data_IF_372891150433
#
_entry.id   IF_372891150433
#
_cell.length_a   1.000
_cell.length_b   1.000
_cell.length_c   1.000
_cell.angle_alpha   90.00
_cell.angle_beta   90.00
_cell.angle_gamma   90.00
#
_symmetry.space_group_name_H-M   'P 1'
#
loop_
_entity.id
_entity.type
_entity.pdbx_description
1 polymer ?
#
# COMPACT_ATOMS: atom_id res chain seq x y z
N UNK A 1 21.94 1.71 -6.97
CA UNK A 1 21.74 2.77 -5.33
C UNK A 1 22.39 1.44 -4.46
N UNK A 2 22.54 2.68 -3.60
CA UNK A 2 23.71 2.03 -2.68
C UNK A 2 22.56 2.82 -0.64
N UNK A 3 23.12 1.91 0.09
CA UNK A 3 22.82 1.95 1.38
C UNK A 3 24.17 2.97 1.97
N UNK A 4 24.17 4.05 2.27
CA UNK A 4 24.95 4.72 2.95
C UNK A 4 24.61 4.56 5.02
N UNK A 5 25.38 4.32 5.81
CA UNK A 5 25.31 4.42 7.17
C UNK A 5 26.32 5.68 7.33
N UNK A 6 25.01 6.39 8.46
CA UNK A 6 25.98 7.83 8.70
C UNK A 6 26.89 7.29 10.24
N UNK A 7 28.36 7.99 9.66
CA UNK A 7 29.37 7.62 10.83
C UNK A 7 29.35 9.10 12.09
N UNK A 8 30.40 8.53 12.88
CA UNK A 8 30.41 9.93 13.66
C UNK A 8 30.79 11.34 13.13
N UNK A 9 30.48 12.54 13.22
CA UNK A 9 30.98 13.55 12.41
C UNK A 9 30.35 14.11 11.09
N UNK A 10 29.19 12.94 10.31
CA UNK A 10 28.88 12.98 9.08
C UNK A 10 27.80 13.88 8.94
N UNK A 11 27.99 14.68 7.88
CA UNK A 11 26.67 15.52 7.36
C UNK A 11 26.14 15.22 6.36
N UNK A 12 24.71 15.77 6.21
CA UNK A 12 23.99 15.88 4.68
C UNK A 12 24.98 15.86 3.17
N UNK A 13 25.64 16.96 3.59
CA UNK A 13 26.31 17.79 2.70
C UNK A 13 28.01 17.09 2.43
N UNK A 14 28.28 16.48 3.65
CA UNK A 14 29.52 15.95 3.70
C UNK A 14 29.14 14.69 2.84
N UNK A 15 28.25 13.82 3.41
CA UNK A 15 27.81 12.39 2.26
C UNK A 15 27.29 12.22 1.08
N UNK A 16 26.41 14.00 0.86
CA UNK A 16 26.13 14.28 -0.55
C UNK A 16 27.79 14.68 -2.18
N UNK A 17 28.36 14.98 -0.94
CA UNK A 17 29.62 15.67 -1.64
C UNK A 17 30.60 14.43 -1.95
N UNK A 18 30.35 13.70 -1.01
CA UNK A 18 31.10 11.93 -1.52
C UNK A 18 30.75 11.15 -2.82
N UNK A 19 29.34 11.24 -3.43
CA UNK A 19 28.58 10.92 -4.22
C UNK A 19 28.33 11.68 -5.30
N UNK A 20 28.78 12.77 -5.41
CA UNK A 20 28.71 14.13 -6.03
C UNK A 20 27.24 14.11 -6.40
N UNK A 21 26.30 14.40 -5.63
CA UNK A 21 25.18 14.95 -5.60
C UNK A 21 24.90 15.99 -4.65
N UNK A 22 23.60 16.99 -5.27
CA UNK A 22 23.12 18.07 -4.44
C UNK A 22 22.74 17.31 -3.48
N UNK A 23 23.11 18.33 -1.87
CA UNK A 23 22.34 17.79 -0.81
C UNK A 23 20.67 17.70 -0.50
N UNK A 24 19.93 18.46 -1.36
CA UNK A 24 18.56 18.84 -1.43
C UNK A 24 18.00 17.48 -2.34
N UNK A 25 18.97 17.25 -3.19
CA UNK A 25 18.60 15.68 -3.74
C UNK A 25 18.48 14.55 -2.76
N UNK A 26 19.80 14.45 -1.80
CA UNK A 26 20.25 13.32 -1.20
C UNK A 26 19.26 13.66 -0.07
N UNK A 27 18.90 14.71 0.42
CA UNK A 27 18.20 15.01 1.46
C UNK A 27 16.20 14.33 0.84
N UNK A 28 16.36 14.58 -0.03
CA UNK A 28 15.02 14.65 -1.19
C UNK A 28 14.25 13.08 -1.05
N UNK A 29 15.50 12.11 -1.13
CA UNK A 29 15.58 10.91 -1.63
C UNK A 29 15.05 9.92 -0.34
N UNK A 30 15.74 10.93 1.08
CA UNK A 30 15.15 9.96 2.03
C UNK A 30 14.29 10.56 3.25
N UNK A 31 13.44 11.45 2.16
CA UNK A 31 12.21 12.46 3.35
C UNK A 31 13.17 13.35 4.82
N UNK A 32 14.38 13.65 4.22
CA UNK A 32 15.01 14.45 5.17
C UNK A 32 15.02 16.19 4.52
N UNK A 33 14.98 16.97 5.06
CA UNK A 33 14.95 18.27 5.04
C UNK A 33 16.50 18.57 4.69
N UNK A 34 16.53 19.52 3.67
CA UNK A 34 18.31 19.68 3.55
C UNK A 34 19.24 20.17 4.99
N UNK A 35 18.90 21.11 5.87
CA UNK A 35 19.62 21.19 6.94
C UNK A 35 19.29 19.99 8.08
N UNK A 36 19.27 18.81 7.76
CA UNK A 36 18.92 17.46 8.69
C UNK A 36 20.17 17.17 8.96
N UNK A 37 20.08 17.26 10.57
CA UNK A 37 21.28 16.15 11.40
C UNK A 37 20.93 14.77 11.13
N UNK A 38 22.39 14.38 10.86
CA UNK A 38 22.41 12.72 10.45
C UNK A 38 22.50 12.50 12.21
N UNK A 39 21.85 11.40 12.51
CA UNK A 39 22.58 10.42 13.37
C UNK A 39 23.21 9.18 13.09
N UNK A 40 23.86 8.78 14.41
CA UNK A 40 25.51 7.90 13.98
C UNK A 40 24.31 6.21 13.85
N UNK A 41 24.35 5.66 12.52
CA UNK A 41 23.61 4.99 12.51
C UNK A 41 22.37 4.78 11.59
N UNK A 42 22.22 6.22 11.26
CA UNK A 42 21.16 6.50 9.87
C UNK A 42 21.91 5.68 8.94
N UNK A 43 20.55 5.05 8.37
CA UNK A 43 20.70 4.46 6.74
C UNK A 43 20.41 5.25 5.70
N UNK A 44 21.00 5.92 5.02
CA UNK A 44 20.55 7.11 3.88
C UNK A 44 20.43 6.10 2.48
N UNK A 45 19.66 5.81 2.17
CA UNK A 45 19.65 5.74 0.30
C UNK A 45 20.04 6.69 -0.28
N UNK A 46 20.92 6.29 -1.20
CA UNK A 46 21.79 6.77 -2.39
C UNK A 46 21.81 6.29 -3.82
N UNK A 47 21.48 7.10 -4.73
CA UNK A 47 21.24 7.41 -6.00
C UNK A 47 21.43 7.99 -6.73
N UNK A 48 22.42 8.23 -7.90
CA UNK A 48 22.58 8.73 -8.85
C UNK A 48 21.84 8.91 -9.63
N UNK A 49 20.98 10.27 -9.84
CA UNK A 49 19.73 10.63 -11.02
C UNK A 49 20.80 10.75 -12.16
N UNK A 50 20.31 9.96 -13.34
CA UNK A 50 20.44 10.27 -14.60
C UNK A 50 20.07 11.39 -15.58
N UNK A 51 19.03 11.95 -14.66
CA UNK A 51 18.28 13.21 -15.41
C UNK A 51 17.92 14.29 -13.89
N UNK A 52 17.59 15.12 -13.71
CA UNK A 52 17.27 15.86 -12.88
C UNK A 52 16.71 17.03 -13.66
N UNK A 53 15.63 18.05 -13.66
CA UNK A 53 15.41 18.98 -14.05
C UNK A 53 14.68 20.26 -12.46
N UNK A 54 15.68 21.43 -13.27
CA UNK A 54 15.32 22.78 -12.09
C UNK A 54 13.67 22.82 -12.41
N UNK A 55 12.80 23.07 -11.31
CA UNK A 55 11.97 24.11 -11.95
C UNK A 55 11.65 25.43 -11.99
N UNK A 56 11.33 25.39 -13.73
CA UNK A 56 11.16 26.96 -13.79
C UNK A 56 9.57 27.54 -13.33
N UNK A 57 9.83 28.94 -13.74
CA UNK A 57 7.90 29.22 -13.34
C UNK A 57 7.26 29.19 -14.08
N UNK A 58 5.97 28.80 -13.94
CA UNK A 58 4.93 27.80 -14.87
C UNK A 58 5.03 26.38 -15.07
N UNK A 59 5.83 25.89 -14.35
CA UNK A 59 6.18 24.04 -14.48
C UNK A 59 5.14 23.53 -13.65
N UNK A 60 4.65 22.58 -14.34
CA UNK A 60 3.60 21.71 -13.88
C UNK A 60 4.24 20.41 -13.62
N UNK A 61 4.04 19.20 -12.41
CA UNK A 61 4.22 17.82 -13.19
C UNK A 61 3.71 17.76 -14.29
N UNK A 62 2.96 18.12 -15.00
CA UNK A 62 2.25 17.23 -16.31
C UNK A 62 2.64 17.82 -17.57
N UNK A 63 3.47 19.37 -17.44
CA UNK A 63 4.30 19.53 -18.00
C UNK A 63 5.45 19.32 -18.30
N UNK A 64 6.27 19.03 -17.32
CA UNK A 64 8.05 18.44 -16.82
C UNK A 64 7.41 16.69 -17.29
N UNK A 65 6.55 16.24 -17.11
CA UNK A 65 6.46 14.58 -17.91
C UNK A 65 5.88 14.87 -19.64
N UNK A 66 5.32 15.67 -19.72
CA UNK A 66 5.22 15.72 -21.27
C UNK A 66 6.71 16.11 -21.80
N UNK A 67 7.66 16.92 -21.31
CA UNK A 67 8.51 17.48 -21.93
C UNK A 67 9.56 16.42 -21.97
N UNK A 68 10.02 15.26 -20.83
CA UNK A 68 11.04 14.48 -20.77
C UNK A 68 9.76 12.85 -21.43
N UNK A 69 9.42 13.09 -21.89
CA UNK A 69 8.29 11.65 -22.13
C UNK A 69 8.05 10.45 -21.14
N UNK A 70 7.92 11.13 -19.86
CA UNK A 70 7.55 10.13 -18.72
C UNK A 70 6.23 10.56 -18.20
N UNK A 71 5.51 9.84 -17.07
CA UNK A 71 4.08 10.45 -16.36
C UNK A 71 4.49 10.91 -15.05
N UNK A 72 3.16 11.74 -14.27
CA UNK A 72 2.90 11.94 -13.14
C UNK A 72 3.41 11.44 -12.08
N UNK A 73 2.96 10.02 -12.29
CA UNK A 73 3.13 9.06 -11.10
C UNK A 73 4.97 8.75 -11.16
N UNK A 74 5.37 8.39 -12.24
CA UNK A 74 7.09 8.61 -12.13
C UNK A 74 7.71 9.56 -11.34
N UNK A 75 7.22 10.67 -11.79
CA UNK A 75 7.51 11.99 -11.32
C UNK A 75 7.60 11.49 -9.52
N UNK A 76 6.36 11.69 -9.06
CA UNK A 76 6.16 11.16 -7.74
C UNK A 76 7.03 10.14 -7.22
N UNK A 77 7.16 8.89 -7.73
CA UNK A 77 8.03 7.50 -7.31
C UNK A 77 9.62 8.01 -7.33
N UNK A 78 10.16 9.11 -8.02
CA UNK A 78 11.41 9.70 -8.35
C UNK A 78 11.87 10.22 -7.00
N UNK A 79 10.80 11.56 -6.89
CA UNK A 79 11.13 12.11 -5.21
C UNK A 79 10.36 12.13 -4.70
N UNK A 80 10.32 11.45 -3.38
CA UNK A 80 9.68 10.99 -2.31
C UNK A 80 9.36 12.59 -1.85
N UNK A 81 10.41 13.77 -1.23
CA UNK A 81 9.98 14.64 -1.25
C UNK A 81 8.43 15.59 -1.49
N UNK A 82 8.28 15.16 -2.33
CA UNK A 82 6.98 15.77 -3.37
C UNK A 82 5.86 15.39 -2.34
N UNK A 83 6.30 14.61 -1.56
CA UNK A 83 4.74 13.47 -0.86
C UNK A 83 3.39 13.47 -1.30
N UNK A 84 3.19 13.51 -2.48
CA UNK A 84 2.12 13.31 -3.36
C UNK A 84 1.78 14.77 -3.71
N UNK A 85 2.11 15.57 -3.78
CA UNK A 85 2.00 17.19 -3.70
C UNK A 85 1.90 17.22 -5.37
N UNK A 86 1.40 18.54 -6.23
CA UNK A 86 1.48 18.98 -7.40
C UNK A 86 1.97 20.19 -7.40
N UNK A 87 2.08 20.75 -6.35
CA UNK A 87 2.50 22.34 -6.36
C UNK A 87 4.16 22.38 -6.34
N UNK A 88 5.13 22.84 -7.24
CA UNK A 88 5.87 22.92 -7.32
C UNK A 88 6.46 24.53 -7.10
N UNK A 89 7.83 24.25 -6.15
CA UNK A 89 8.43 25.42 -6.03
C UNK A 89 9.63 25.85 -7.36
N UNK A 90 9.74 27.15 -7.80
CA UNK A 90 10.93 27.54 -8.75
C UNK A 90 11.84 27.55 -7.74
N UNK A 91 13.26 26.95 -8.98
CA UNK A 91 14.53 26.50 -8.47
C UNK A 91 14.28 24.98 -7.74
N UNK A 92 13.40 24.54 -7.10
CA UNK A 92 12.97 22.96 -7.05
C UNK A 92 13.81 22.17 -7.71
N UNK A 93 14.76 21.20 -7.16
CA UNK A 93 15.12 20.01 -8.40
C UNK A 93 14.47 18.50 -8.26
N UNK A 94 14.00 18.25 -9.35
CA UNK A 94 13.45 17.62 -9.58
C UNK A 94 14.30 16.16 -10.47
N UNK A 95 14.48 14.97 -9.76
CA UNK A 95 14.96 13.67 -10.31
C UNK A 95 13.72 13.04 -11.76
N UNK A 96 14.01 13.18 -12.71
CA UNK A 96 13.43 12.50 -14.15
C UNK A 96 13.39 11.20 -14.11
N UNK A 97 14.31 10.52 -14.48
CA UNK A 97 15.10 9.73 -14.47
C UNK A 97 16.06 9.23 -13.52
N UNK A 98 16.69 7.83 -12.80
CA UNK A 98 17.74 6.89 -12.64
C UNK A 98 17.90 5.78 -13.35
N UNK A 99 19.50 5.66 -13.47
CA UNK A 99 19.32 4.65 -14.70
C UNK A 99 19.08 3.41 -13.36
N UNK A 100 18.78 2.35 -14.91
CA UNK A 100 17.70 1.19 -14.34
C UNK A 100 18.39 -0.38 -14.68
N UNK A 101 19.62 -0.14 -14.86
CA UNK A 101 20.67 -1.07 -15.19
C UNK A 101 21.05 -1.78 -13.37
N UNK A 102 19.99 -1.54 -12.41
CA UNK A 102 20.50 -2.44 -11.38
C UNK A 102 18.87 -2.62 -11.18
N UNK A 103 17.83 -2.53 -11.65
CA UNK A 103 17.07 -3.39 -11.33
C UNK A 103 16.74 -4.91 -11.09
N UNK A 104 16.53 -4.87 -9.64
CA UNK A 104 16.53 -7.04 -9.56
C UNK A 104 15.32 -7.31 -10.28
N UNK A 105 14.06 -6.54 -10.59
CA UNK A 105 12.28 -6.98 -10.76
C UNK A 105 11.54 -6.09 -10.11
N UNK A 106 10.46 -6.40 -10.87
CA UNK A 106 9.15 -5.56 -10.21
C UNK A 106 8.76 -6.62 -8.91
N UNK A 107 7.86 -5.88 -7.82
CA UNK A 107 7.46 -6.23 -6.57
C UNK A 107 5.81 -5.49 -6.82
N UNK A 108 5.06 -6.69 -6.06
CA UNK A 108 3.66 -5.87 -5.56
C UNK A 108 4.14 -5.34 -4.08
N UNK A 109 3.52 -4.07 -3.69
CA UNK A 109 3.66 -3.43 -2.63
C UNK A 109 2.01 -3.83 -2.17
N UNK A 110 1.42 -4.10 -1.00
CA UNK A 110 -0.08 -4.00 -0.76
C UNK A 110 0.20 -2.80 1.01
N UNK A 111 -0.53 -2.30 1.13
CA UNK A 111 -0.64 -1.47 2.18
C UNK A 111 -2.45 -1.76 2.66
N UNK A 112 -2.41 -1.75 4.08
CA UNK A 112 -3.48 -1.05 4.65
C UNK A 112 -4.17 0.39 4.91
N UNK A 113 -5.04 0.56 4.90
CA UNK A 113 -5.40 1.47 5.70
C UNK A 113 -6.46 1.95 6.32
N UNK A 114 -6.74 2.62 7.40
CA UNK A 114 -8.13 2.81 8.03
C UNK A 114 -8.73 3.99 7.45
N UNK A 115 -9.80 3.92 6.90
CA UNK A 115 -10.58 5.10 6.92
C UNK A 115 -10.51 6.53 6.82
N UNK A 116 -10.16 6.93 8.83
CA UNK A 116 -9.47 8.05 8.73
C UNK A 116 -7.78 8.19 9.02
N UNK A 117 -7.23 7.48 8.12
CA UNK A 117 -6.12 7.87 7.82
C UNK A 117 -5.52 9.16 7.28
N UNK A 118 -4.13 10.19 7.83
CA UNK A 118 -3.82 11.51 7.46
C UNK A 118 -4.11 10.86 5.58
N UNK A 119 -4.96 12.11 5.27
CA UNK A 119 -4.70 12.26 3.63
C UNK A 119 -3.30 12.85 3.01
N UNK A 120 -2.27 12.97 3.98
CA UNK A 120 -0.92 13.93 3.42
C UNK A 120 -0.20 12.88 3.28
N UNK A 121 -0.35 11.90 4.38
CA UNK A 121 0.74 10.21 4.48
C UNK A 121 -0.07 9.47 3.52
N UNK A 122 -1.44 9.47 3.67
CA UNK A 122 -2.08 8.65 2.13
C UNK A 122 -1.38 8.65 0.87
N UNK A 123 -1.06 10.44 0.50
CA UNK A 123 -0.94 11.03 -0.82
C UNK A 123 0.51 10.66 -0.91
N UNK A 124 1.42 10.93 0.29
CA UNK A 124 2.60 10.15 0.23
C UNK A 124 3.27 9.07 -0.08
N UNK A 125 2.45 8.06 0.85
CA UNK A 125 2.64 6.59 0.20
C UNK A 125 1.99 6.17 -0.66
N UNK A 126 0.81 6.17 -1.42
CA UNK A 126 0.22 6.21 -2.13
C UNK A 126 0.44 5.69 -3.79
N UNK A 127 1.51 6.69 -4.43
CA UNK A 127 2.49 6.35 -5.29
C UNK A 127 3.33 5.22 -5.82
N UNK A 128 3.34 4.68 -4.19
CA UNK A 128 4.42 3.45 -3.88
C UNK A 128 4.08 2.18 -4.24
N UNK A 129 2.31 2.17 -4.15
CA UNK A 129 1.53 1.13 -3.83
C UNK A 129 1.29 0.45 -5.28
N UNK A 130 0.88 -1.00 -4.90
CA UNK A 130 0.07 -2.14 -6.29
C UNK A 130 -0.76 -1.90 -5.67
N UNK A 131 -0.78 -2.31 -4.53
CA UNK A 131 -2.59 -2.55 -4.03
C UNK A 131 -2.63 -1.15 -2.98
N UNK A 132 -4.48 -0.90 -2.32
CA UNK A 132 -4.54 -0.35 -0.98
C UNK A 132 -5.38 -1.03 -0.87
N UNK A 133 -5.57 -1.24 0.25
CA UNK A 133 -6.65 -2.39 1.04
C UNK A 133 -7.41 -1.09 2.51
N UNK A 134 -8.51 -0.41 1.98
CA UNK A 134 -9.34 -0.28 3.22
C UNK A 134 -9.74 -0.76 4.01
N UNK A 135 -9.27 -1.08 5.53
CA UNK A 135 -9.48 -1.67 6.63
C UNK A 135 -10.92 -1.44 6.96
N UNK A 136 -11.73 -2.20 7.35
CA UNK A 136 -12.30 -3.18 6.98
C UNK A 136 -13.68 -3.54 6.92
N UNK A 137 -13.90 -4.27 6.13
CA UNK A 137 -15.73 -4.31 5.76
C UNK A 137 -15.64 -5.86 7.43
N UNK A 138 -16.44 -6.02 8.07
CA UNK A 138 -17.23 -7.04 8.84
C UNK A 138 -18.25 -7.98 8.46
N UNK A 139 -18.61 -8.70 9.67
CA UNK A 139 -19.74 -9.54 9.73
C UNK A 139 -20.94 -8.94 10.45
N UNK A 140 -22.07 -8.97 10.27
CA UNK A 140 -23.32 -9.06 11.30
C UNK A 140 -23.51 -10.06 11.60
N UNK A 141 -24.75 -10.22 12.56
CA UNK A 141 -24.88 -11.49 13.47
C UNK A 141 -25.95 -12.84 12.56
N UNK A 142 -26.34 -11.56 11.20
CA UNK A 142 -27.33 -12.54 10.50
C UNK A 142 -26.24 -12.63 8.68
N UNK A 143 -25.21 -12.76 9.36
CA UNK A 143 -23.91 -13.03 8.11
C UNK A 143 -24.37 -12.16 7.34
N UNK A 144 -25.01 -10.81 6.92
CA UNK A 144 -24.83 -9.27 6.14
C UNK A 144 -23.58 -9.07 6.09
N UNK A 145 -23.08 -8.49 5.12
CA UNK A 145 -21.55 -7.23 5.14
C UNK A 145 -21.98 -6.02 6.14
N UNK A 146 -20.87 -5.85 6.84
CA UNK A 146 -20.88 -4.52 7.69
C UNK A 146 -20.38 -3.42 6.62
N UNK A 147 -20.83 -2.10 6.71
CA UNK A 147 -20.35 -1.34 5.50
C UNK A 147 -18.79 -0.19 5.70
N UNK A 148 -18.09 -0.12 5.16
CA UNK A 148 -16.59 0.51 5.22
C UNK A 148 -17.26 2.21 4.67
N UNK A 149 -16.89 3.00 5.06
CA UNK A 149 -16.55 4.15 4.59
C UNK A 149 -15.26 4.63 4.19
N UNK A 150 -14.88 4.09 2.41
CA UNK A 150 -13.87 3.69 2.37
C UNK A 150 -13.60 4.63 0.95
N UNK A 151 -14.82 5.76 0.43
CA UNK A 151 -14.73 6.30 -0.80
C UNK A 151 -13.67 7.28 -0.66
N UNK A 152 -12.79 7.60 0.21
CA UNK A 152 -11.45 8.77 -0.12
C UNK A 152 -10.67 7.55 -0.42
N UNK A 153 -10.20 6.44 0.29
CA UNK A 153 -9.25 5.66 0.24
C UNK A 153 -9.33 4.56 -1.61
N UNK A 154 -10.38 5.00 -2.38
CA UNK A 154 -10.97 4.44 -2.84
C UNK A 154 -10.64 5.55 -4.23
N UNK A 155 -10.76 6.79 -3.76
CA UNK A 155 -10.05 7.98 -4.66
C UNK A 155 -9.14 7.97 -4.82
N UNK A 156 -8.09 7.65 -4.00
CA UNK A 156 -6.81 7.80 -3.93
C UNK A 156 -5.92 6.94 -4.39
N UNK A 157 -6.49 5.48 -4.49
CA UNK A 157 -6.53 4.38 -5.36
C UNK A 157 -6.05 4.38 -6.47
N UNK A 158 -7.35 4.92 -7.65
CA UNK A 158 -7.62 5.42 -8.30
C UNK A 158 -6.75 6.61 -9.42
N UNK A 159 -6.11 7.88 -7.86
CA UNK A 159 -5.09 8.75 -8.29
C UNK A 159 -4.11 8.15 -8.58
N UNK A 160 -3.84 7.45 -8.01
CA UNK A 160 -2.08 6.83 -8.22
C UNK A 160 -2.07 5.19 -8.53
N UNK A 161 -2.81 4.94 -9.12
CA UNK A 161 -3.65 4.01 -9.98
C UNK A 161 -2.52 2.57 -9.21
N UNK A 162 -3.19 2.58 -7.72
CA UNK A 162 -3.21 1.60 -6.96
C UNK A 162 -4.36 0.79 -7.09
N UNK A 163 -4.53 -0.58 -7.50
CA UNK A 163 -5.83 -1.45 -7.48
C UNK A 163 -6.25 -1.45 -5.74
N UNK A 164 -7.48 -1.39 -5.42
CA UNK A 164 -7.85 -1.79 -4.63
C UNK A 164 -8.42 -3.15 -4.27
N UNK A 165 -8.08 -3.56 -2.82
CA UNK A 165 -8.67 -4.90 -2.50
C UNK A 165 -9.52 -4.68 -1.53
N UNK A 166 -10.70 -5.30 -1.41
CA UNK A 166 -11.79 -5.18 -0.68
C UNK A 166 -11.67 -6.38 0.55
N UNK A 167 -11.08 -5.48 1.44
CA UNK A 167 -10.71 -6.21 3.16
C UNK A 167 -12.06 -6.61 3.61
N UNK A 168 -12.19 -8.17 4.02
CA UNK A 168 -12.96 -8.59 4.79
C UNK A 168 -12.56 -9.63 6.25
N UNK A 169 -13.07 -9.20 7.02
CA UNK A 169 -12.75 -9.65 8.20
C UNK A 169 -14.01 -9.87 9.21
N UNK A 170 -13.77 -10.46 10.62
CA UNK A 170 -14.71 -10.78 11.70
C UNK A 170 -15.04 -9.73 12.51
N UNK A 171 -14.98 -8.31 12.15
CA UNK A 171 -15.21 -7.47 12.91
C UNK A 171 -16.42 -7.00 12.76
N UNK A 172 -17.06 -6.60 14.10
CA UNK A 172 -18.69 -7.04 14.08
C UNK A 172 -18.90 -5.25 14.36
N UNK A 173 -20.14 -5.17 14.95
CA UNK A 173 -20.81 -3.68 15.02
C UNK A 173 -20.06 -2.98 15.94
N UNK A 174 -20.06 -3.54 17.15
CA UNK A 174 -19.10 -3.32 18.11
C UNK A 174 -17.25 -3.09 17.71
N UNK A 175 -16.96 -3.06 16.41
CA UNK A 175 -15.31 -2.51 16.23
C UNK A 175 -14.48 -3.58 16.91
N UNK A 176 -15.24 -4.91 17.22
CA UNK A 176 -14.19 -6.09 17.75
C UNK A 176 -14.01 -7.31 16.92
N UNK A 177 -12.98 -8.11 16.74
CA UNK A 177 -12.85 -9.31 16.03
C UNK A 177 -13.62 -10.13 16.77
N UNK A 178 -14.77 -11.30 15.78
CA UNK A 178 -15.72 -12.16 16.84
C UNK A 178 -14.73 -13.51 16.07
N UNK A 179 -14.30 -14.78 16.99
CA UNK A 179 -14.36 -15.92 16.46
C UNK A 179 -16.17 -16.18 16.66
N UNK A 180 -16.65 -16.04 17.10
CA UNK A 180 -18.39 -16.73 17.08
C UNK A 180 -18.39 -15.91 15.75
N UNK A 181 -18.33 -14.75 15.41
CA UNK A 181 -18.83 -14.61 13.95
C UNK A 181 -18.80 -15.42 12.79
N UNK A 182 -17.39 -16.03 12.88
CA UNK A 182 -16.74 -16.98 12.22
C UNK A 182 -17.16 -18.09 12.33
N UNK A 183 -17.87 -18.88 13.63
CA UNK A 183 -18.21 -19.97 13.38
C UNK A 183 -19.31 -19.34 12.71
N UNK A 184 -20.47 -18.99 13.16
CA UNK A 184 -22.06 -18.62 12.72
C UNK A 184 -21.56 -18.88 11.27
N UNK A 185 -20.95 -18.36 10.74
CA UNK A 185 -20.88 -18.22 9.49
C UNK A 185 -20.34 -19.48 8.74
N UNK A 186 -19.39 -19.88 8.91
CA UNK A 186 -18.78 -20.71 8.71
C UNK A 186 -19.31 -22.07 8.98
N UNK A 187 -20.69 -22.57 9.84
CA UNK A 187 -21.44 -23.52 9.95
C UNK A 187 -22.89 -23.26 9.17
N UNK A 188 -23.24 -22.50 8.32
CA UNK A 188 -24.29 -22.00 7.68
C UNK A 188 -23.76 -21.73 6.38
N UNK A 189 -24.40 -22.52 5.53
CA UNK A 189 -24.08 -22.28 3.86
C UNK A 189 -25.06 -21.12 3.35
N UNK A 190 -26.49 -21.06 4.06
CA UNK A 190 -26.86 -19.81 3.45
C UNK A 190 -26.32 -18.67 4.12
N UNK A 191 -25.62 -18.05 4.65
CA UNK A 191 -25.33 -17.01 5.61
C UNK A 191 -24.01 -16.76 4.46
N UNK A 192 -23.19 -18.14 4.34
CA UNK A 192 -21.92 -18.03 2.87
C UNK A 192 -22.60 -17.61 1.61
N UNK A 193 -23.62 -17.76 1.30
CA UNK A 193 -24.30 -17.53 -0.06
C UNK A 193 -24.49 -16.10 0.04
N UNK A 194 -25.03 -15.29 1.24
CA UNK A 194 -26.03 -14.19 1.42
C UNK A 194 -24.59 -13.40 1.20
N UNK A 195 -23.56 -13.85 2.27
CA UNK A 195 -22.12 -12.61 2.23
C UNK A 195 -21.47 -12.67 0.65
N UNK A 196 -21.33 -13.63 0.23
CA UNK A 196 -20.67 -13.84 -1.15
C UNK A 196 -21.66 -13.07 -2.31
N UNK A 197 -22.94 -13.14 -2.15
CA UNK A 197 -23.56 -12.06 -3.10
C UNK A 197 -23.45 -10.62 -2.77
N UNK A 198 -23.45 -10.12 -1.29
CA UNK A 198 -23.02 -9.10 -0.95
C UNK A 198 -21.62 -8.36 -1.32
N UNK A 199 -20.44 -9.11 -1.12
CA UNK A 199 -19.07 -8.72 -1.49
C UNK A 199 -19.30 -8.89 -3.23
N UNK A 200 -20.06 -10.25 -3.65
CA UNK A 200 -20.13 -9.65 -5.48
C UNK A 200 -20.62 -8.12 -5.75
N UNK A 201 -21.78 -7.60 -5.13
CA UNK A 201 -22.43 -6.41 -5.62
C UNK A 201 -21.49 -5.64 -4.89
N UNK A 202 -20.90 -5.10 -4.11
CA UNK A 202 -20.37 -4.23 -3.06
C UNK A 202 -18.93 -4.03 -4.59
N UNK A 203 -18.19 -4.43 -4.50
CA UNK A 203 -16.87 -4.73 -5.32
C UNK A 203 -17.06 -4.67 -6.83
N UNK A 204 -18.40 -4.83 -7.16
CA UNK A 204 -18.49 -4.71 -8.74
C UNK A 204 -19.14 -2.75 -8.32
N UNK A 205 -19.77 -2.18 -7.54
CA UNK A 205 -20.30 -1.34 -7.47
C UNK A 205 -19.17 0.03 -6.78
N UNK A 206 -18.29 -0.28 -6.51
CA UNK A 206 -17.03 0.30 -6.01
C UNK A 206 -16.21 0.25 -6.61
N UNK A 207 -15.77 -1.04 -7.96
CA UNK A 207 -14.62 -0.69 -8.36
C UNK A 207 -13.72 -1.70 -7.49
N UNK A 208 -13.28 -3.00 -6.69
CA UNK A 208 -13.04 -3.69 -6.38
C UNK A 208 -12.34 -4.29 -7.26
N UNK A 209 -10.57 -4.54 -7.54
CA UNK A 209 -9.76 -4.96 -8.08
C UNK A 209 -10.03 -6.71 -7.42
N UNK A 210 -9.90 -7.29 -6.22
CA UNK A 210 -10.19 -8.17 -5.44
C UNK A 210 -10.51 -8.65 -4.50
N UNK A 211 -10.76 -9.34 -3.30
CA UNK A 211 -10.89 -10.21 -2.42
C UNK A 211 -9.71 -10.24 -1.24
N UNK A 212 -9.40 -9.92 -0.25
CA UNK A 212 -8.81 -9.46 0.65
C UNK A 212 -9.41 -9.90 2.07
N UNK A 213 -9.03 -11.50 2.49
CA UNK A 213 -9.84 -12.48 3.68
C UNK A 213 -8.93 -12.65 4.79
N UNK A 214 -9.50 -12.07 6.19
CA UNK A 214 -8.28 -11.89 7.52
C UNK A 214 -9.03 -12.19 8.27
N UNK A 215 -9.89 -13.53 8.32
CA UNK A 215 -10.47 -14.32 9.84
C UNK A 215 -8.86 -14.52 10.66
N UNK A 216 -8.57 -13.59 11.49
CA UNK A 216 -7.76 -13.97 12.65
C UNK A 216 -7.73 -15.26 13.06
N UNK A 217 -9.29 -15.26 13.84
CA UNK A 217 -9.87 -15.84 14.97
C UNK A 217 -10.47 -16.96 15.08
N UNK A 218 -10.43 -18.12 13.81
CA UNK A 218 -10.82 -19.43 13.61
C UNK A 218 -10.72 -20.28 15.02
N UNK A 219 -11.72 -20.96 15.46
CA UNK A 219 -11.76 -22.04 16.55
C UNK A 219 -11.32 -23.31 15.58
N UNK A 220 -10.39 -23.83 16.40
CA UNK A 220 -8.84 -24.66 15.64
C UNK A 220 -9.87 -26.23 15.17
N UNK A 221 -11.20 -26.68 15.19
CA UNK A 221 -11.70 -27.34 14.84
C UNK A 221 -12.59 -27.14 13.76
N UNK A 222 -12.48 -25.46 13.54
CA UNK A 222 -13.32 -25.30 12.22
C UNK A 222 -12.02 -24.87 11.14
N UNK A 223 -10.63 -25.02 11.32
CA UNK A 223 -9.72 -24.44 9.83
C UNK A 223 -10.67 -25.18 9.14
N UNK A 224 -11.03 -26.46 8.73
CA UNK A 224 -11.23 -27.29 7.54
C UNK A 224 -12.79 -26.58 7.15
N UNK A 225 -13.38 -25.91 7.64
CA UNK A 225 -14.55 -25.30 7.10
C UNK A 225 -13.92 -23.63 6.12
N UNK A 226 -13.36 -23.41 7.26
CA UNK A 226 -12.64 -21.80 6.83
C UNK A 226 -11.92 -22.22 5.37
N UNK A 227 -10.99 -23.02 5.44
CA UNK A 227 -10.59 -23.42 3.97
C UNK A 227 -11.91 -23.64 3.22
N UNK A 228 -12.59 -24.58 3.26
CA UNK A 228 -13.32 -24.78 2.21
C UNK A 228 -14.56 -23.74 1.63
N UNK A 229 -14.70 -22.66 2.75
CA UNK A 229 -15.40 -21.04 2.39
C UNK A 229 -14.31 -20.51 1.58
N UNK A 230 -13.04 -20.40 1.56
CA UNK A 230 -12.04 -20.22 0.97
C UNK A 230 -12.08 -20.30 -0.40
N UNK A 231 -12.10 -21.53 -1.02
CA UNK A 231 -12.20 -22.25 -2.09
C UNK A 231 -13.78 -21.80 -2.61
N UNK A 232 -14.62 -21.43 -2.09
CA UNK A 232 -16.21 -21.54 -2.47
C UNK A 232 -16.08 -19.84 -2.97
N UNK A 233 -15.16 -19.10 -1.94
CA UNK A 233 -15.15 -17.95 -2.34
C UNK A 233 -14.45 -17.69 -3.53
N UNK A 234 -13.27 -18.80 -3.97
CA UNK A 234 -12.37 -18.09 -5.37
C UNK A 234 -13.22 -19.09 -6.60
N UNK A 235 -13.64 -20.30 -5.89
CA UNK A 235 -14.92 -20.87 -7.31
C UNK A 235 -15.65 -19.65 -7.89
N UNK A 236 -16.42 -19.05 -6.52
CA UNK A 236 -17.45 -17.41 -7.47
C UNK A 236 -16.30 -16.49 -8.04
N UNK A 237 -15.69 -15.69 -7.41
CA UNK A 237 -14.83 -14.73 -7.37
C UNK A 237 -14.10 -14.81 -9.13
N UNK A 238 -12.73 -15.95 -8.85
CA UNK A 238 -12.07 -15.64 -9.69
C UNK A 238 -12.55 -16.13 -11.51
N UNK A 239 -13.43 -16.58 -11.51
CA UNK A 239 -14.03 -16.86 -12.87
C UNK A 239 -14.56 -15.48 -13.42
N UNK A 240 -14.91 -14.64 -12.46
CA UNK A 240 -15.53 -13.13 -12.83
C UNK A 240 -14.44 -12.05 -12.97
N UNK A 241 -13.00 -12.79 -12.72
CA UNK A 241 -11.51 -11.96 -12.76
C UNK A 241 -11.50 -11.45 -11.71
N UNK A 242 -12.39 -11.24 -10.06
CA UNK A 242 -11.65 -11.15 -8.90
C UNK A 242 -10.95 -12.29 -8.01
N UNK A 243 -9.32 -11.69 -8.05
CA UNK A 243 -8.49 -12.55 -7.68
C UNK A 243 -8.97 -12.60 -5.72
N UNK A 244 -8.34 -13.78 -4.87
CA UNK A 244 -8.44 -13.78 -3.73
C UNK A 244 -7.87 -14.26 -2.55
N UNK A 245 -7.65 -12.90 -1.94
CA UNK A 245 -6.18 -13.66 -1.44
C UNK A 245 -6.30 -13.24 -0.02
N UNK A 246 -5.73 -14.01 0.80
CA UNK A 246 -5.87 -14.76 2.66
C UNK A 246 -4.79 -13.68 3.28
N UNK A 247 -5.02 -13.09 4.70
CA UNK A 247 -4.21 -13.12 5.59
C UNK A 247 -3.84 -13.91 6.31
N UNK A 248 -2.74 -14.01 6.09
CA UNK A 248 -2.01 -15.11 7.41
C UNK A 248 -0.88 -14.82 8.49
N UNK A 249 -1.03 -15.66 9.93
CA UNK A 249 -0.44 -14.88 10.96
C UNK A 249 1.21 -15.59 10.32
N UNK A 250 2.21 -14.49 10.07
CA UNK A 250 3.64 -14.95 10.13
C UNK A 250 3.81 -16.20 10.77
N UNK A 251 4.42 -17.34 10.47
CA UNK A 251 5.04 -18.39 10.66
C UNK A 251 6.61 -17.96 10.72
N UNK A 252 7.40 -18.54 12.39
CA UNK A 252 9.02 -18.71 11.92
C UNK A 252 9.81 -19.77 12.24
N UNK A 253 8.81 -20.54 12.50
CA UNK A 253 8.78 -21.92 12.74
C UNK A 253 7.86 -22.91 12.59
N UNK A 254 8.37 -24.25 12.15
CA UNK A 254 7.26 -25.42 11.69
C UNK A 254 6.10 -25.88 12.45
N UNK A 255 7.00 -25.76 13.61
CA UNK A 255 6.21 -26.35 15.16
C UNK A 255 5.32 -25.67 15.98
N UNK A 256 5.70 -24.12 15.49
CA UNK A 256 4.85 -22.79 15.81
C UNK A 256 3.31 -23.23 15.70
N UNK A 257 2.72 -23.47 16.58
CA UNK A 257 1.02 -23.11 16.63
C UNK A 257 0.12 -22.51 15.77
N UNK A 258 -0.89 -22.35 15.26
CA UNK A 258 -1.35 -21.62 14.39
C UNK A 258 -2.55 -21.63 13.76
N UNK A 259 -3.32 -21.22 13.85
CA UNK A 259 -4.90 -21.95 13.84
C UNK A 259 -5.53 -22.02 12.38
N UNK A 260 -4.17 -21.49 10.97
CA UNK A 260 -4.79 -21.76 9.86
C UNK A 260 -3.93 -22.64 9.07
N UNK A 261 -2.80 -23.30 9.96
CA UNK A 261 -1.83 -24.19 8.99
C UNK A 261 -2.07 -25.43 9.48
#
# INVERSE_FOLDING_TARGET
>A
MQIYVAKPGDTLYGVAAQYDLEPSLLAGMNGLNATAQLVVGQTLVVREPRLVHTVAAGDTLSSIARRYGTDVLTLWRNNFSLGGRSVLRTGELLVIAFDDDARLGSMGVNAYAYPYIDGALLDAAAPYLSYLTPFTYGISQNGALLPLNDADLLSAAARYRAAPLMHLSTLTEEGSFSNERSSILLNSPDLQERLIQDILDTMRDKGFYGLDVDFEFVYPNERTLYADFIRTLRERLNPLGYPVIVALAPKTRGDQPGLLY
#
